data_IF_836630827730
#
_entry.id   IF_836630827730
#
_cell.length_a   1.000
_cell.length_b   1.000
_cell.length_c   1.000
_cell.angle_alpha   90.00
_cell.angle_beta   90.00
_cell.angle_gamma   90.00
#
_symmetry.space_group_name_H-M   'P 1'
#
loop_
_entity.id
_entity.type
_entity.pdbx_description
1 polymer ?
2 non-polymer ?
3 non-polymer ?
4 water ?
#
# COMPACT_ATOMS: atom_id res chain seq x y z
N UNK A 14 19.70 -6.02 -1.19
CA UNK A 14 19.06 -7.31 -1.14
C UNK A 14 17.96 -7.40 -0.11
N UNK A 15 17.55 -8.64 0.08
CA UNK A 15 16.46 -8.93 1.00
C UNK A 15 17.01 -9.08 2.48
N UNK A 16 16.83 -8.05 3.35
CA UNK A 16 17.28 -8.13 4.76
C UNK A 16 16.23 -8.88 5.57
N UNK A 17 16.60 -10.01 6.15
CA UNK A 17 15.68 -10.80 6.94
C UNK A 17 15.71 -10.27 8.38
N UNK A 18 14.55 -9.99 8.92
CA UNK A 18 14.43 -9.45 10.25
C UNK A 18 13.28 -10.18 10.91
N UNK A 19 13.61 -11.14 11.75
CA UNK A 19 12.65 -12.12 12.20
C UNK A 19 11.97 -12.76 11.00
N UNK A 20 10.64 -12.71 10.99
CA UNK A 20 9.88 -13.33 9.94
C UNK A 20 9.50 -12.37 8.81
N UNK A 21 10.07 -11.17 8.82
CA UNK A 21 9.80 -10.16 7.79
C UNK A 21 11.03 -9.97 6.93
N UNK A 22 10.85 -9.32 5.79
CA UNK A 22 11.92 -8.99 4.87
C UNK A 22 11.84 -7.51 4.52
N UNK A 23 12.99 -6.85 4.50
CA UNK A 23 13.10 -5.44 4.18
C UNK A 23 14.07 -5.28 3.03
N UNK A 24 13.71 -4.43 2.07
CA UNK A 24 14.57 -4.19 0.88
C UNK A 24 14.63 -2.69 0.61
N UNK A 25 15.85 -2.14 0.56
CA UNK A 25 15.99 -0.74 0.22
C UNK A 25 15.74 -0.55 -1.27
N UNK A 26 14.85 0.38 -1.61
CA UNK A 26 14.51 0.67 -2.99
C UNK A 26 15.14 1.97 -3.50
N UNK A 27 15.40 2.89 -2.61
CA UNK A 27 15.97 4.20 -2.95
C UNK A 27 16.62 4.71 -1.68
N UNK A 28 17.38 5.79 -1.76
CA UNK A 28 18.03 6.27 -0.51
C UNK A 28 17.20 6.43 0.76
N UNK A 29 15.98 6.84 0.59
CA UNK A 29 15.05 7.11 1.70
C UNK A 29 13.80 6.21 1.65
N UNK A 30 13.84 5.11 0.90
CA UNK A 30 12.63 4.29 0.71
C UNK A 30 12.99 2.81 0.85
N UNK A 31 12.19 2.09 1.64
CA UNK A 31 12.34 0.67 1.83
C UNK A 31 10.98 -0.01 1.64
N UNK A 32 11.02 -1.24 1.16
CA UNK A 32 9.86 -2.10 1.09
C UNK A 32 9.85 -3.04 2.28
N UNK A 33 8.70 -3.11 2.95
CA UNK A 33 8.49 -4.12 4.03
C UNK A 33 7.67 -5.27 3.46
N UNK A 34 8.02 -6.48 3.85
CA UNK A 34 7.30 -7.66 3.41
C UNK A 34 7.01 -8.59 4.58
N UNK A 35 5.74 -8.99 4.67
CA UNK A 35 5.28 -9.89 5.72
C UNK A 35 4.46 -11.01 5.09
N UNK A 36 4.30 -12.11 5.82
CA UNK A 36 3.72 -13.33 5.27
C UNK A 36 2.59 -13.86 6.15
N UNK A 37 1.57 -14.40 5.51
CA UNK A 37 0.50 -15.06 6.27
C UNK A 37 0.09 -16.31 5.52
N UNK A 38 -0.03 -17.40 6.27
CA UNK A 38 -0.71 -18.59 5.76
C UNK A 38 -2.13 -18.33 5.36
N UNK A 39 -2.40 -18.54 4.08
CA UNK A 39 -3.74 -18.55 3.60
C UNK A 39 -4.07 -20.02 3.37
N UNK A 40 -4.80 -20.64 4.33
CA UNK A 40 -5.03 -22.07 4.19
C UNK A 40 -5.56 -22.34 2.77
N UNK A 41 -4.92 -23.26 2.05
CA UNK A 41 -5.30 -23.59 0.68
C UNK A 41 -4.54 -22.77 -0.36
N UNK A 42 -3.61 -21.92 0.08
CA UNK A 42 -2.86 -21.07 -0.86
C UNK A 42 -1.37 -20.99 -0.49
N UNK A 43 -0.93 -21.36 0.71
CA UNK A 43 0.46 -21.18 1.11
C UNK A 43 0.67 -19.85 1.83
N UNK A 44 1.95 -19.53 2.04
CA UNK A 44 2.34 -18.36 2.80
C UNK A 44 2.44 -17.14 1.88
N UNK A 45 1.47 -16.25 1.94
CA UNK A 45 1.32 -15.16 1.00
C UNK A 45 2.08 -13.92 1.47
N UNK A 46 2.95 -13.41 0.61
CA UNK A 46 3.69 -12.18 0.87
C UNK A 46 2.79 -10.97 0.64
N UNK A 47 2.96 -9.94 1.45
CA UNK A 47 2.38 -8.62 1.22
C UNK A 47 3.46 -7.58 1.46
N UNK A 48 3.55 -6.62 0.54
CA UNK A 48 4.51 -5.54 0.61
C UNK A 48 3.85 -4.20 0.95
N UNK A 49 4.57 -3.40 1.73
CA UNK A 49 4.30 -1.99 1.94
C UNK A 49 5.58 -1.20 1.88
N UNK A 50 5.51 0.07 2.28
CA UNK A 50 6.65 0.97 2.16
C UNK A 50 6.96 1.70 3.45
N UNK A 51 8.21 2.10 3.56
CA UNK A 51 8.75 2.93 4.63
C UNK A 51 9.52 4.05 3.96
N UNK A 52 9.25 5.29 4.35
CA UNK A 52 9.87 6.45 3.72
C UNK A 52 10.47 7.33 4.81
N UNK A 53 11.75 7.67 4.70
CA UNK A 53 12.31 8.71 5.57
C UNK A 53 12.12 10.07 4.88
N UNK A 54 11.49 11.00 5.60
CA UNK A 54 11.30 12.37 5.15
C UNK A 54 12.01 13.30 6.14
N UNK A 55 13.28 13.58 5.90
CA UNK A 55 14.05 14.37 6.83
C UNK A 55 14.18 13.68 8.17
N UNK A 56 13.70 14.31 9.23
CA UNK A 56 13.81 13.78 10.59
C UNK A 56 12.63 12.91 11.03
N UNK A 57 11.84 12.42 10.07
CA UNK A 57 10.70 11.56 10.48
C UNK A 57 10.52 10.44 9.44
N UNK A 58 9.75 9.45 9.82
CA UNK A 58 9.47 8.30 8.99
C UNK A 58 7.97 8.22 8.73
N UNK A 59 7.62 7.81 7.51
CA UNK A 59 6.23 7.64 7.07
C UNK A 59 6.06 6.18 6.63
N UNK A 60 4.95 5.56 6.99
CA UNK A 60 4.71 4.17 6.63
C UNK A 60 3.49 4.07 5.71
N UNK A 61 3.60 3.23 4.69
CA UNK A 61 2.48 2.86 3.83
C UNK A 61 2.18 1.39 4.06
N UNK A 62 0.97 1.13 4.60
CA UNK A 62 0.42 -0.17 4.89
C UNK A 62 1.01 -0.79 6.17
N UNK A 63 0.13 -1.48 6.92
CA UNK A 63 0.63 -2.34 7.98
C UNK A 63 1.11 -3.66 7.38
N UNK A 64 1.64 -4.54 8.25
CA UNK A 64 1.77 -5.94 7.94
C UNK A 64 0.42 -6.65 8.17
N UNK A 65 0.40 -7.97 7.97
CA UNK A 65 -0.86 -8.71 8.17
C UNK A 65 -1.35 -8.66 9.62
N UNK A 66 -0.43 -8.65 10.57
CA UNK A 66 -0.80 -8.76 11.98
C UNK A 66 -0.20 -7.63 12.81
N UNK A 67 -0.77 -7.47 14.00
CA UNK A 67 -0.21 -6.52 14.96
C UNK A 67 1.23 -6.89 15.31
N UNK A 68 1.50 -8.16 15.60
CA UNK A 68 2.85 -8.54 15.97
C UNK A 68 3.85 -8.24 14.85
N UNK A 69 3.49 -8.54 13.61
CA UNK A 69 4.38 -8.24 12.49
C UNK A 69 4.57 -6.74 12.36
N UNK A 70 3.51 -5.97 12.56
CA UNK A 70 3.60 -4.53 12.42
C UNK A 70 4.51 -3.95 13.52
N UNK A 71 4.40 -4.45 14.74
CA UNK A 71 5.34 -4.02 15.79
C UNK A 71 6.79 -4.33 15.37
N UNK A 72 7.00 -5.44 14.65
CA UNK A 72 8.35 -5.75 14.16
C UNK A 72 8.80 -4.75 13.08
N UNK A 73 7.90 -4.29 12.22
CA UNK A 73 8.25 -3.21 11.31
C UNK A 73 8.78 -2.02 12.11
N UNK A 74 8.06 -1.65 13.17
CA UNK A 74 8.49 -0.49 13.97
C UNK A 74 9.83 -0.76 14.65
N UNK A 75 9.98 -2.00 15.08
CA UNK A 75 11.32 -2.43 15.60
C UNK A 75 12.53 -2.28 14.60
N UNK A 76 12.24 -2.68 13.35
CA UNK A 76 13.23 -2.55 12.28
C UNK A 76 13.51 -1.05 12.04
N UNK A 77 12.46 -0.25 12.00
CA UNK A 77 12.65 1.19 11.80
C UNK A 77 13.54 1.78 12.91
N UNK A 78 13.20 1.41 14.12
CA UNK A 78 14.07 1.87 15.27
C UNK A 78 15.60 1.52 15.16
N UNK A 79 15.82 0.30 14.62
CA UNK A 79 17.20 -0.19 14.46
C UNK A 79 17.90 0.47 13.27
N UNK A 80 17.19 0.61 12.14
CA UNK A 80 17.84 0.91 10.85
C UNK A 80 17.73 2.40 10.49
N UNK A 81 16.76 3.10 11.07
CA UNK A 81 16.56 4.52 10.76
C UNK A 81 16.66 5.35 12.04
N UNK A 82 15.98 4.92 13.09
CA UNK A 82 16.07 5.53 14.40
C UNK A 82 15.57 6.99 14.37
N UNK A 83 14.36 7.15 13.82
CA UNK A 83 13.65 8.44 13.82
C UNK A 83 12.17 8.14 14.08
N UNK A 84 11.41 9.10 14.63
CA UNK A 84 10.01 8.84 14.91
C UNK A 84 9.16 8.61 13.65
N UNK A 85 8.16 7.74 13.79
CA UNK A 85 7.20 7.46 12.69
C UNK A 85 6.06 8.47 12.86
N UNK A 86 6.02 9.44 11.99
CA UNK A 86 5.04 10.54 12.10
C UNK A 86 3.62 10.09 11.76
N UNK A 87 3.46 9.20 10.80
CA UNK A 87 2.14 8.80 10.36
C UNK A 87 2.25 7.53 9.53
N UNK A 88 1.12 6.87 9.38
CA UNK A 88 0.96 5.76 8.45
C UNK A 88 -0.32 5.98 7.65
N UNK A 89 -0.26 5.60 6.37
CA UNK A 89 -1.42 5.58 5.53
C UNK A 89 -1.61 4.13 5.04
N UNK A 90 -2.85 3.67 5.06
CA UNK A 90 -3.16 2.27 4.66
C UNK A 90 -4.04 2.33 3.41
N UNK A 91 -3.89 1.35 2.55
CA UNK A 91 -4.37 1.53 1.18
C UNK A 91 -5.68 0.79 0.84
N UNK A 92 -6.24 0.03 1.76
CA UNK A 92 -7.64 -0.48 1.70
C UNK A 92 -7.90 -1.34 2.92
N UNK A 93 -9.18 -1.63 3.13
CA UNK A 93 -9.62 -2.41 4.29
C UNK A 93 -9.58 -3.91 3.99
N UNK A 94 -8.37 -4.42 3.87
CA UNK A 94 -8.08 -5.87 3.89
C UNK A 94 -6.94 -6.10 4.87
N UNK A 95 -6.83 -7.34 5.34
CA UNK A 95 -5.92 -7.68 6.44
C UNK A 95 -4.45 -7.39 6.12
N UNK A 96 -4.04 -7.59 4.88
CA UNK A 96 -2.60 -7.37 4.57
C UNK A 96 -2.23 -5.89 4.66
N UNK A 97 -3.19 -4.99 4.55
CA UNK A 97 -2.94 -3.55 4.55
C UNK A 97 -3.28 -2.88 5.89
N UNK A 98 -4.26 -3.45 6.62
CA UNK A 98 -4.77 -2.78 7.82
C UNK A 98 -4.82 -3.73 9.00
N UNK A 99 -4.31 -4.96 8.89
CA UNK A 99 -4.39 -5.93 9.98
C UNK A 99 -3.62 -5.54 11.23
N UNK A 100 -2.63 -4.63 11.08
CA UNK A 100 -1.79 -4.22 12.19
C UNK A 100 -2.08 -2.84 12.76
N UNK A 101 -3.28 -2.34 12.54
CA UNK A 101 -3.61 -0.96 12.99
C UNK A 101 -3.38 -0.81 14.50
N UNK A 102 -3.78 -1.78 15.30
CA UNK A 102 -3.62 -1.63 16.75
C UNK A 102 -2.17 -1.45 17.15
N UNK A 103 -1.24 -2.10 16.45
CA UNK A 103 0.18 -1.91 16.76
C UNK A 103 0.61 -0.48 16.49
N UNK A 104 0.12 0.12 15.40
CA UNK A 104 0.43 1.51 15.14
C UNK A 104 -0.13 2.41 16.24
N UNK A 105 -1.37 2.14 16.64
CA UNK A 105 -2.00 2.97 17.66
C UNK A 105 -1.30 2.80 19.02
N UNK A 106 -0.91 1.58 19.36
CA UNK A 106 -0.18 1.35 20.61
C UNK A 106 1.14 2.12 20.62
N UNK A 107 1.73 2.31 19.44
CA UNK A 107 3.00 3.02 19.30
C UNK A 107 2.81 4.53 19.23
N UNK A 108 1.57 5.03 19.25
CA UNK A 108 1.34 6.48 19.21
C UNK A 108 1.41 7.10 17.82
N UNK A 109 1.25 6.30 16.76
CA UNK A 109 1.40 6.77 15.39
C UNK A 109 0.03 7.18 14.85
N UNK A 110 -0.04 8.37 14.26
CA UNK A 110 -1.27 8.85 13.61
C UNK A 110 -1.55 8.05 12.34
N UNK A 111 -2.79 7.63 12.16
CA UNK A 111 -3.14 6.75 11.04
C UNK A 111 -4.21 7.37 10.17
N UNK A 112 -4.08 7.07 8.87
CA UNK A 112 -4.92 7.64 7.81
C UNK A 112 -5.34 6.54 6.84
N UNK A 113 -6.58 6.63 6.38
CA UNK A 113 -7.08 5.74 5.33
C UNK A 113 -8.15 6.49 4.55
N UNK A 114 -8.44 6.02 3.34
CA UNK A 114 -9.65 6.46 2.64
C UNK A 114 -10.84 6.42 3.61
N UNK A 115 -11.67 7.46 3.59
CA UNK A 115 -12.90 7.44 4.36
C UNK A 115 -13.66 6.12 4.15
N UNK A 116 -13.71 5.64 2.92
CA UNK A 116 -14.48 4.42 2.64
C UNK A 116 -13.80 3.22 3.31
N UNK A 117 -12.48 3.19 3.36
CA UNK A 117 -11.79 2.11 4.10
C UNK A 117 -12.16 2.12 5.58
N UNK A 118 -12.23 3.30 6.17
CA UNK A 118 -12.61 3.40 7.58
C UNK A 118 -14.07 2.95 7.77
N UNK A 119 -14.95 3.30 6.84
CA UNK A 119 -16.33 2.86 6.89
C UNK A 119 -16.42 1.34 6.83
N UNK A 120 -15.66 0.74 5.92
CA UNK A 120 -15.68 -0.71 5.71
C UNK A 120 -14.93 -1.49 6.80
N UNK A 121 -14.05 -0.83 7.53
CA UNK A 121 -13.12 -1.56 8.40
C UNK A 121 -13.86 -2.52 9.34
N UNK A 122 -14.86 -2.06 10.09
CA UNK A 122 -15.45 -3.01 11.04
C UNK A 122 -16.00 -4.28 10.38
N UNK A 123 -16.74 -4.15 9.28
CA UNK A 123 -17.32 -5.34 8.62
C UNK A 123 -16.22 -6.23 8.02
N UNK A 124 -15.08 -5.65 7.66
CA UNK A 124 -13.95 -6.42 7.13
C UNK A 124 -13.10 -7.01 8.26
N UNK A 125 -13.45 -6.75 9.52
CA UNK A 125 -12.67 -7.28 10.65
C UNK A 125 -11.42 -6.47 10.97
N UNK A 126 -11.34 -5.24 10.45
CA UNK A 126 -10.21 -4.33 10.67
C UNK A 126 -10.57 -3.28 11.73
N UNK A 127 -9.55 -2.76 12.39
CA UNK A 127 -9.64 -1.55 13.18
C UNK A 127 -9.49 -0.35 12.23
N UNK A 128 -10.36 0.64 12.33
CA UNK A 128 -10.29 1.81 11.48
C UNK A 128 -9.05 2.65 11.81
N UNK A 129 -8.54 3.34 10.79
CA UNK A 129 -7.59 4.41 11.01
C UNK A 129 -8.27 5.56 11.75
N UNK A 130 -7.43 6.42 12.32
CA UNK A 130 -7.92 7.53 13.12
C UNK A 130 -8.46 8.67 12.27
N UNK A 131 -7.98 8.79 11.05
CA UNK A 131 -8.27 9.92 10.19
C UNK A 131 -8.71 9.41 8.82
N UNK A 132 -9.61 10.16 8.19
CA UNK A 132 -10.17 9.78 6.89
C UNK A 132 -9.72 10.74 5.79
N UNK A 133 -9.24 10.16 4.71
CA UNK A 133 -8.91 10.88 3.49
C UNK A 133 -10.15 10.96 2.61
N UNK A 134 -10.32 12.12 1.98
CA UNK A 134 -11.34 12.24 0.92
C UNK A 134 -10.63 12.74 -0.34
N UNK A 135 -11.29 12.57 -1.48
CA UNK A 135 -10.66 12.71 -2.78
C UNK A 135 -11.49 13.63 -3.68
N UNK A 136 -10.80 14.44 -4.47
CA UNK A 136 -11.42 15.28 -5.48
C UNK A 136 -11.86 14.42 -6.66
N UNK A 137 -12.63 15.04 -7.55
CA UNK A 137 -13.16 14.36 -8.72
C UNK A 137 -12.04 13.77 -9.60
N UNK A 138 -10.89 14.43 -9.64
CA UNK A 138 -9.78 14.01 -10.47
C UNK A 138 -8.98 12.90 -9.78
N UNK A 139 -9.36 12.48 -8.56
CA UNK A 139 -8.71 11.37 -7.89
C UNK A 139 -7.67 11.79 -6.85
N UNK A 140 -7.19 13.03 -6.91
CA UNK A 140 -6.17 13.47 -5.96
C UNK A 140 -6.81 13.67 -4.59
N UNK A 141 -6.08 13.30 -3.56
CA UNK A 141 -6.54 13.52 -2.19
C UNK A 141 -6.83 15.01 -1.99
N UNK A 142 -7.88 15.28 -1.22
CA UNK A 142 -8.16 16.63 -0.76
C UNK A 142 -7.06 17.00 0.24
N UNK A 143 -6.29 18.05 -0.06
CA UNK A 143 -5.10 18.29 0.72
C UNK A 143 -5.35 18.49 2.22
N UNK A 144 -6.47 19.05 2.61
CA UNK A 144 -6.73 19.28 4.03
C UNK A 144 -6.85 17.96 4.80
N UNK A 145 -7.17 16.87 4.12
CA UNK A 145 -7.36 15.59 4.78
C UNK A 145 -6.06 14.80 4.93
N UNK A 146 -5.00 15.25 4.28
CA UNK A 146 -3.70 14.58 4.31
C UNK A 146 -2.63 15.58 4.77
N UNK A 147 -2.80 16.16 5.96
CA UNK A 147 -1.84 17.13 6.44
C UNK A 147 -0.49 16.46 6.74
N UNK A 148 0.59 17.20 6.47
CA UNK A 148 1.93 16.77 6.84
C UNK A 148 2.32 15.45 6.17
N UNK A 149 1.81 15.19 4.97
CA UNK A 149 2.16 13.96 4.27
C UNK A 149 3.51 14.05 3.55
N UNK A 150 4.19 15.19 3.56
CA UNK A 150 5.51 15.30 2.95
C UNK A 150 5.50 14.81 1.52
N UNK A 151 6.39 13.88 1.18
CA UNK A 151 6.46 13.46 -0.20
C UNK A 151 5.39 12.45 -0.65
N UNK A 152 4.51 12.01 0.26
CA UNK A 152 3.49 11.03 -0.13
C UNK A 152 2.36 11.72 -0.88
N UNK A 153 2.22 11.36 -2.12
CA UNK A 153 1.12 11.90 -2.99
C UNK A 153 0.00 10.81 -3.26
N UNK A 154 -1.14 11.05 -2.60
CA UNK A 154 -2.14 9.99 -2.51
C UNK A 154 -3.23 10.20 -3.57
N UNK A 155 -3.55 9.11 -4.27
CA UNK A 155 -4.44 9.14 -5.43
C UNK A 155 -5.44 7.99 -5.35
N UNK A 156 -6.70 8.31 -5.54
CA UNK A 156 -7.76 7.32 -5.65
C UNK A 156 -8.03 7.07 -7.14
N UNK A 157 -7.74 5.87 -7.64
CA UNK A 157 -7.78 5.64 -9.10
C UNK A 157 -9.14 5.16 -9.61
N UNK A 158 -10.08 5.01 -8.71
CA UNK A 158 -11.36 4.36 -9.00
C UNK A 158 -11.40 2.95 -8.44
N UNK A 159 -12.59 2.36 -8.41
CA UNK A 159 -12.73 1.00 -7.90
C UNK A 159 -12.04 -0.01 -8.79
N UNK A 160 -11.40 -0.99 -8.18
CA UNK A 160 -10.66 -1.98 -8.96
C UNK A 160 -10.48 -3.24 -8.16
N UNK A 161 -9.33 -3.36 -7.53
CA UNK A 161 -9.09 -4.46 -6.61
C UNK A 161 -10.16 -4.48 -5.50
N UNK A 162 -10.46 -3.30 -4.96
CA UNK A 162 -11.59 -3.08 -4.08
C UNK A 162 -12.22 -1.73 -4.43
N UNK A 163 -13.36 -1.52 -3.80
CA UNK A 163 -14.05 -0.22 -3.97
C UNK A 163 -13.31 1.04 -3.39
N UNK A 164 -12.49 0.70 -2.37
CA UNK A 164 -11.78 1.71 -1.56
C UNK A 164 -10.26 1.81 -1.82
N UNK A 165 -9.73 1.03 -2.75
CA UNK A 165 -8.28 1.01 -2.98
C UNK A 165 -7.71 2.40 -3.30
N UNK A 166 -6.60 2.74 -2.63
CA UNK A 166 -5.88 4.00 -2.93
C UNK A 166 -4.42 3.66 -3.25
N UNK A 167 -3.74 4.64 -3.83
CA UNK A 167 -2.37 4.46 -4.34
C UNK A 167 -1.53 5.65 -3.87
N UNK A 168 -0.21 5.49 -3.90
CA UNK A 168 0.64 6.51 -3.31
C UNK A 168 1.91 6.66 -4.16
N UNK A 169 2.21 7.87 -4.58
CA UNK A 169 3.49 8.17 -5.18
C UNK A 169 4.44 8.79 -4.17
N UNK A 170 5.74 8.61 -4.37
CA UNK A 170 6.71 9.22 -3.47
C UNK A 170 7.47 10.30 -4.24
N UNK A 171 7.11 11.53 -3.98
CA UNK A 171 7.79 12.65 -4.62
C UNK A 171 9.30 12.59 -4.35
N UNK A 172 10.06 13.00 -5.35
CA UNK A 172 11.51 13.01 -5.24
C UNK A 172 12.15 11.67 -5.55
N UNK A 173 11.33 10.70 -5.96
CA UNK A 173 11.79 9.37 -6.30
C UNK A 173 11.11 8.96 -7.60
N UNK A 174 11.52 7.81 -8.10
CA UNK A 174 10.90 7.23 -9.26
C UNK A 174 9.81 6.22 -8.93
N UNK A 175 9.33 6.25 -7.69
CA UNK A 175 8.52 5.16 -7.17
C UNK A 175 7.05 5.59 -7.09
N UNK A 176 6.18 4.67 -7.49
CA UNK A 176 4.74 4.77 -7.22
C UNK A 176 4.25 3.39 -6.74
N UNK A 177 3.36 3.43 -5.74
CA UNK A 177 2.86 2.24 -5.06
C UNK A 177 1.41 2.00 -5.45
N UNK A 178 1.17 0.87 -6.11
CA UNK A 178 -0.15 0.48 -6.55
C UNK A 178 -0.91 -0.38 -5.56
N UNK A 179 -0.28 -0.81 -4.48
CA UNK A 179 -0.94 -1.70 -3.53
C UNK A 179 -1.42 -2.96 -4.21
N UNK A 180 -2.63 -3.39 -3.84
CA UNK A 180 -3.09 -4.66 -4.39
C UNK A 180 -3.78 -4.50 -5.74
N UNK A 181 -3.81 -3.28 -6.25
CA UNK A 181 -4.41 -3.03 -7.58
C UNK A 181 -3.53 -3.57 -8.70
N UNK A 182 -2.21 -3.52 -8.57
CA UNK A 182 -1.29 -3.80 -9.67
C UNK A 182 -0.54 -5.11 -9.37
N UNK A 183 -0.51 -5.94 -10.40
CA UNK A 183 0.42 -7.16 -10.38
C UNK A 183 1.56 -7.01 -11.38
N UNK A 184 2.58 -7.84 -11.26
CA UNK A 184 3.74 -7.57 -12.10
C UNK A 184 3.53 -8.03 -13.53
N UNK A 185 4.47 -7.63 -14.35
CA UNK A 185 4.39 -7.75 -15.79
C UNK A 185 4.43 -9.21 -16.24
N UNK A 186 4.85 -10.12 -15.39
CA UNK A 186 4.96 -11.54 -15.74
C UNK A 186 3.84 -12.37 -15.11
N UNK A 187 2.92 -11.73 -14.39
CA UNK A 187 1.85 -12.46 -13.72
C UNK A 187 1.03 -13.23 -14.75
N UNK A 188 0.81 -14.49 -14.41
CA UNK A 188 -0.07 -15.35 -15.26
C UNK A 188 -1.58 -14.99 -15.32
N UNK A 189 -2.00 -14.45 -14.17
CA UNK A 189 -3.37 -14.03 -14.04
C UNK A 189 -3.48 -12.91 -13.02
N UNK A 190 -4.66 -12.31 -13.04
CA UNK A 190 -5.06 -11.30 -12.12
C UNK A 190 -5.79 -11.98 -10.95
N UNK A 191 -5.16 -11.99 -9.78
CA UNK A 191 -5.69 -12.62 -8.57
C UNK A 191 -6.21 -11.61 -7.57
N UNK A 192 -6.52 -12.11 -6.39
CA UNK A 192 -6.98 -11.31 -5.26
C UNK A 192 -8.29 -10.58 -5.62
N UNK A 193 -9.16 -11.23 -6.38
CA UNK A 193 -10.30 -10.54 -6.99
C UNK A 193 -11.60 -10.68 -6.18
N UNK A 194 -11.57 -11.22 -4.97
CA UNK A 194 -12.80 -11.54 -4.27
C UNK A 194 -13.74 -10.34 -4.06
N UNK A 195 -13.17 -9.14 -3.82
CA UNK A 195 -13.97 -7.92 -3.63
C UNK A 195 -13.82 -6.93 -4.78
N UNK A 196 -13.39 -7.41 -5.95
CA UNK A 196 -13.03 -6.53 -7.06
C UNK A 196 -14.28 -5.98 -7.77
N UNK A 197 -14.07 -4.83 -8.39
CA UNK A 197 -15.01 -4.24 -9.33
C UNK A 197 -14.50 -4.56 -10.72
N UNK A 198 -15.11 -5.59 -11.30
CA UNK A 198 -14.62 -6.21 -12.54
C UNK A 198 -14.85 -5.28 -13.75
N UNK A 199 -15.88 -4.46 -13.69
CA UNK A 199 -16.19 -3.55 -14.80
C UNK A 199 -15.14 -2.43 -14.90
N UNK A 200 -14.71 -1.90 -13.75
CA UNK A 200 -13.92 -0.66 -13.72
C UNK A 200 -12.43 -0.93 -13.49
N UNK A 201 -12.04 -2.17 -13.24
CA UNK A 201 -10.66 -2.51 -12.88
C UNK A 201 -9.66 -1.95 -13.90
N UNK A 202 -9.87 -2.26 -15.19
CA UNK A 202 -8.89 -1.88 -16.18
C UNK A 202 -8.68 -0.36 -16.15
N UNK A 203 -9.78 0.39 -16.15
CA UNK A 203 -9.70 1.86 -16.16
C UNK A 203 -9.00 2.37 -14.90
N UNK A 204 -9.25 1.75 -13.75
CA UNK A 204 -8.63 2.18 -12.53
C UNK A 204 -7.11 1.90 -12.56
N UNK A 205 -6.69 0.75 -13.07
CA UNK A 205 -5.28 0.48 -13.22
C UNK A 205 -4.63 1.55 -14.11
N UNK A 206 -5.26 1.84 -15.26
CA UNK A 206 -4.73 2.84 -16.18
C UNK A 206 -4.71 4.24 -15.53
N UNK A 207 -5.71 4.54 -14.71
CA UNK A 207 -5.76 5.84 -14.05
C UNK A 207 -4.59 5.98 -13.06
N UNK A 208 -4.25 4.91 -12.36
CA UNK A 208 -3.06 4.91 -11.50
C UNK A 208 -1.82 5.26 -12.34
N UNK A 209 -1.64 4.59 -13.47
CA UNK A 209 -0.46 4.88 -14.28
C UNK A 209 -0.43 6.33 -14.75
N UNK A 210 -1.59 6.85 -15.14
CA UNK A 210 -1.66 8.21 -15.68
C UNK A 210 -1.44 9.24 -14.56
N UNK A 211 -1.76 8.91 -13.31
CA UNK A 211 -1.55 9.81 -12.17
C UNK A 211 -0.07 9.99 -11.85
N UNK A 212 0.75 8.96 -12.12
CA UNK A 212 2.15 8.95 -11.78
C UNK A 212 2.95 8.64 -13.04
N UNK A 213 2.85 9.53 -14.05
CA UNK A 213 3.34 9.19 -15.40
C UNK A 213 4.86 8.99 -15.52
N UNK A 214 5.62 9.58 -14.62
CA UNK A 214 7.11 9.51 -14.66
C UNK A 214 7.64 8.39 -13.77
N UNK A 215 6.81 7.75 -12.95
CA UNK A 215 7.30 6.70 -12.06
C UNK A 215 7.78 5.50 -12.88
N UNK A 216 9.04 5.13 -12.70
CA UNK A 216 9.61 4.02 -13.42
C UNK A 216 9.74 2.76 -12.56
N UNK A 217 9.57 2.89 -11.25
CA UNK A 217 9.58 1.75 -10.34
C UNK A 217 8.20 1.64 -9.71
N UNK A 218 7.48 0.60 -10.09
CA UNK A 218 6.15 0.35 -9.61
C UNK A 218 6.23 -0.72 -8.52
N UNK A 219 5.77 -0.35 -7.35
CA UNK A 219 5.77 -1.22 -6.16
C UNK A 219 4.33 -1.67 -5.95
N UNK A 220 4.15 -2.93 -5.51
CA UNK A 220 2.83 -3.45 -5.39
C UNK A 220 2.80 -4.47 -4.24
N UNK A 221 1.60 -4.85 -3.83
CA UNK A 221 1.49 -5.67 -2.62
C UNK A 221 1.98 -7.10 -2.82
N UNK A 222 1.69 -7.70 -3.97
CA UNK A 222 1.82 -9.15 -4.10
C UNK A 222 2.75 -9.53 -5.27
N UNK A 223 3.63 -8.62 -5.64
CA UNK A 223 4.71 -8.89 -6.57
C UNK A 223 5.91 -8.03 -6.15
N UNK A 224 7.11 -8.40 -6.58
CA UNK A 224 8.29 -7.56 -6.39
C UNK A 224 8.20 -6.31 -7.28
N UNK A 225 9.00 -5.28 -6.99
CA UNK A 225 8.94 -4.06 -7.77
C UNK A 225 9.23 -4.35 -9.25
N UNK A 226 8.58 -3.59 -10.12
CA UNK A 226 8.68 -3.84 -11.55
C UNK A 226 8.69 -2.53 -12.31
N UNK A 227 8.86 -2.63 -13.62
CA UNK A 227 8.70 -1.50 -14.51
C UNK A 227 7.22 -1.16 -14.72
N UNK A 228 6.99 -0.13 -15.52
CA UNK A 228 5.64 0.29 -15.85
C UNK A 228 4.88 -0.77 -16.65
N UNK A 229 5.56 -1.79 -17.17
CA UNK A 229 4.86 -2.89 -17.81
C UNK A 229 3.94 -3.61 -16.82
N UNK A 230 4.19 -3.46 -15.51
CA UNK A 230 3.23 -4.01 -14.54
C UNK A 230 1.86 -3.38 -14.75
N UNK A 231 1.82 -2.07 -14.99
CA UNK A 231 0.58 -1.36 -15.14
C UNK A 231 -0.11 -1.77 -16.43
N UNK A 232 0.62 -1.73 -17.55
CA UNK A 232 0.02 -2.08 -18.82
C UNK A 232 -0.46 -3.54 -18.78
N UNK A 233 0.33 -4.45 -18.23
CA UNK A 233 -0.06 -5.86 -18.22
C UNK A 233 -1.29 -6.08 -17.32
N UNK A 234 -1.28 -5.47 -16.14
CA UNK A 234 -2.42 -5.58 -15.25
C UNK A 234 -3.68 -5.08 -15.96
N UNK A 235 -3.59 -3.91 -16.59
CA UNK A 235 -4.76 -3.33 -17.26
C UNK A 235 -5.24 -4.25 -18.39
N UNK A 236 -4.26 -4.72 -19.17
CA UNK A 236 -4.64 -5.68 -20.25
C UNK A 236 -5.39 -7.00 -19.81
N UNK A 237 -4.92 -7.53 -18.67
CA UNK A 237 -5.58 -8.70 -18.10
C UNK A 237 -6.95 -8.29 -17.56
N UNK A 238 -7.02 -7.11 -16.94
CA UNK A 238 -8.30 -6.63 -16.41
C UNK A 238 -9.31 -6.38 -17.53
N UNK A 239 -8.84 -6.02 -18.73
CA UNK A 239 -9.75 -5.89 -19.88
C UNK A 239 -10.60 -7.18 -20.05
N UNK A 240 -10.04 -8.35 -19.73
CA UNK A 240 -10.70 -9.66 -19.95
C UNK A 240 -11.75 -9.93 -18.86
N UNK A 241 -11.82 -9.11 -17.80
CA UNK A 241 -12.82 -9.29 -16.73
C UNK A 241 -14.18 -8.69 -17.15
N UNK A 242 -14.17 -7.83 -18.16
CA UNK A 242 -15.36 -7.08 -18.55
C UNK A 242 -16.17 -7.90 -19.56
X LIG B 1 -6.96 -6.44 -0.83
X LIG C 1 -3.50 -7.70 -0.87
X LIG D 1 -10.60 -10.98 0.38
X LIG D 1 -7.07 -11.07 -0.79
X LIG D 1 -6.17 -10.80 0.36
X LIG D 1 -4.77 -11.28 0.06
X LIG D 1 -6.13 -9.26 0.56
X LIG D 1 -9.40 -12.56 -2.20
X LIG D 1 -8.52 -10.92 -0.66
X LIG D 1 -10.78 -10.77 -1.14
X LIG D 1 -9.10 -10.59 0.70
X LIG D 1 -9.47 -11.14 -1.70
X LIG D 1 -6.73 -11.48 -1.86
X LIG D 1 -4.59 -13.06 0.08
X LIG D 1 -5.71 -8.35 -0.98
X LIG D 1 -9.69 -12.73 -3.41
X LIG D 1 -9.08 -13.52 -1.43
#
# INVERSE_FOLDING_TARGET
GEIRPTIGQQMETGDQRFGDLVFRQLAPNVWQHTSYLDMPGFGAVASNGLIVRDGGRVLVVDTAWTDDQTAQILNWIKQEINLPVALAVVTHAHQDKMGGMDALHAAGIATYANALSNQLAPQEGMVAAQHSLTFAANGWVEPATAPNFGPLKVFYPGPGHTSDNITVGIDGTDIAFGGCLIKDSKAKSLGNLGDADTEHYAASARAFGAAFPKASMIVMSHSAPDSRAAITHTARMADKLR
ZN ZN
ZN ZN
EEL C4 C5 C6 C7 C8 C9 N1 C3 C1 C2 O1 S1 S2 O2 O3
#
